data_IF_736065357798
#
_entry.id   IF_736065357798
#
_cell.length_a   1.000
_cell.length_b   1.000
_cell.length_c   1.000
_cell.angle_alpha   90.00
_cell.angle_beta   90.00
_cell.angle_gamma   90.00
#
_symmetry.space_group_name_H-M   'P 1'
#
loop_
_entity.id
_entity.type
_entity.pdbx_description
1 polymer ?
#
# COMPACT_ATOMS: atom_id res chain seq x y z
N UNK A 1 -14.66 -17.19 1.77
CA UNK A 1 -14.33 -15.72 2.29
C UNK A 1 -14.87 -14.33 1.47
N UNK A 2 -14.98 -13.20 2.55
CA UNK A 2 -15.68 -12.13 2.50
C UNK A 2 -14.66 -11.17 1.90
N UNK A 3 -14.52 -10.90 1.26
CA UNK A 3 -13.60 -9.31 0.01
C UNK A 3 -14.12 -8.38 0.11
N UNK A 4 -14.31 -7.26 0.72
CA UNK A 4 -14.90 -6.24 0.95
C UNK A 4 -14.45 -5.20 -0.46
N UNK A 5 -15.40 -4.88 -1.69
CA UNK A 5 -14.56 -3.86 -2.65
C UNK A 5 -15.08 -2.56 -2.60
N UNK A 6 -14.15 -2.34 -2.00
CA UNK A 6 -14.32 -0.20 -2.20
C UNK A 6 -13.70 0.24 -3.09
N UNK A 7 -14.36 0.62 -3.84
CA UNK A 7 -13.92 2.04 -5.04
C UNK A 7 -13.53 3.32 -4.89
N UNK A 8 -14.19 3.87 -3.76
CA UNK A 8 -14.10 4.94 -3.33
C UNK A 8 -13.98 6.01 -4.77
N UNK A 9 -13.45 6.98 -4.66
CA UNK A 9 -13.92 8.23 -5.22
C UNK A 9 -12.44 8.40 -6.38
N UNK A 10 -13.15 9.22 -7.88
CA UNK A 10 -12.25 9.58 -8.69
C UNK A 10 -12.01 7.87 -9.52
N UNK A 11 -10.42 8.01 -9.99
CA UNK A 11 -10.14 6.88 -10.19
C UNK A 11 -10.08 5.54 -9.78
N UNK A 12 -10.73 5.53 -8.70
CA UNK A 12 -10.52 4.17 -7.55
C UNK A 12 -11.67 3.32 -8.36
N UNK A 13 -12.98 4.11 -9.19
CA UNK A 13 -14.21 3.58 -10.01
C UNK A 13 -13.83 3.15 -11.39
N UNK A 14 -12.11 3.11 -11.63
CA UNK A 14 -11.24 2.90 -12.96
C UNK A 14 -10.96 1.82 -12.71
N UNK A 15 -9.92 1.93 -11.55
CA UNK A 15 -8.85 1.05 -11.55
C UNK A 15 -9.00 -0.56 -10.59
N UNK A 16 -10.04 -0.05 -10.05
CA UNK A 16 -10.42 -1.51 -9.09
C UNK A 16 -11.20 -2.46 -9.77
N UNK A 17 -12.02 -1.96 -10.50
CA UNK A 17 -13.05 -2.49 -11.63
C UNK A 17 -12.19 -3.61 -12.16
N UNK A 18 -10.75 -3.30 -13.11
CA UNK A 18 -9.71 -4.03 -13.52
C UNK A 18 -8.70 -4.87 -12.57
N UNK A 19 -8.93 -4.94 -11.88
CA UNK A 19 -8.04 -5.84 -10.24
C UNK A 19 -9.38 -6.91 -10.16
N UNK A 20 -10.81 -6.23 -10.02
CA UNK A 20 -11.94 -7.58 -9.78
C UNK A 20 -12.12 -8.23 -10.82
N UNK A 21 -11.31 -8.42 -11.79
CA UNK A 21 -11.83 -9.06 -13.09
C UNK A 21 -10.52 -9.95 -13.20
N UNK A 22 -9.45 -10.19 -12.03
CA UNK A 22 -8.60 -10.89 -11.98
C UNK A 22 -9.39 -11.59 -10.94
N UNK A 23 -9.44 -11.38 -9.66
CA UNK A 23 -9.80 -11.82 -8.64
C UNK A 23 -11.43 -12.64 -9.29
N UNK A 24 -12.11 -12.22 -10.22
CA UNK A 24 -13.04 -13.11 -10.68
C UNK A 24 -12.79 -14.41 -11.68
N UNK A 25 -11.71 -13.66 -12.32
CA UNK A 25 -11.05 -15.37 -13.08
C UNK A 25 -10.61 -16.60 -12.01
N UNK A 26 -9.59 -15.87 -11.19
CA UNK A 26 -9.11 -16.84 -10.21
C UNK A 26 -10.58 -17.85 -9.31
N UNK A 27 -11.21 -16.77 -8.80
CA UNK A 27 -12.36 -17.61 -8.24
C UNK A 27 -13.80 -18.53 -8.57
N UNK A 28 -13.67 -17.96 -10.25
CA UNK A 28 -14.39 -18.77 -11.05
C UNK A 28 -13.36 -20.24 -11.48
N UNK A 29 -12.44 -19.69 -11.74
CA UNK A 29 -11.56 -21.18 -12.29
C UNK A 29 -11.36 -22.35 -11.13
N UNK A 30 -10.87 -21.96 -9.99
CA UNK A 30 -10.62 -22.77 -8.70
C UNK A 30 -12.24 -22.88 -7.70
N UNK A 31 -12.73 -21.85 -7.87
CA UNK A 31 -14.46 -21.84 -7.23
C UNK A 31 -13.88 -22.26 -5.42
N UNK A 32 -12.99 -20.84 -5.51
CA UNK A 32 -12.43 -20.10 -4.37
C UNK A 32 -13.94 -19.87 -3.07
N UNK A 33 -14.88 -20.17 -3.58
CA UNK A 33 -15.82 -19.19 -2.79
C UNK A 33 -15.64 -18.02 -2.50
N UNK A 34 -14.93 -16.73 -2.67
CA UNK A 34 -14.94 -15.96 -2.51
C UNK A 34 -16.51 -15.31 -3.07
N UNK A 35 -16.69 -14.33 -1.54
CA UNK A 35 -17.98 -13.50 -1.74
C UNK A 35 -17.82 -11.85 -1.90
N UNK A 36 -17.71 -11.53 -3.06
CA UNK A 36 -17.94 -9.57 -2.77
C UNK A 36 -18.76 -8.69 -2.50
N UNK A 37 -18.12 -8.71 -1.40
CA UNK A 37 -19.13 -7.47 -0.45
C UNK A 37 -18.77 -6.00 -1.09
N UNK A 38 -19.68 -5.43 -1.63
CA UNK A 38 -19.47 -3.94 -1.86
C UNK A 38 -19.36 -3.54 -1.14
N UNK A 39 -19.01 -2.04 -0.91
CA UNK A 39 -19.11 -0.76 0.41
C UNK A 39 -18.81 0.70 -0.27
N UNK A 40 -19.37 1.76 -0.73
CA UNK A 40 -19.65 2.98 -0.90
C UNK A 40 -19.23 3.95 0.27
N UNK A 41 -17.98 4.22 0.19
CA UNK A 41 -17.60 5.20 1.07
C UNK A 41 -17.22 6.33 0.40
N UNK A 42 -16.37 7.49 0.77
CA UNK A 42 -15.79 8.68 0.50
C UNK A 42 -16.48 9.87 0.04
N UNK A 43 -16.36 10.54 -0.68
CA UNK A 43 -16.51 11.72 -0.85
C UNK A 43 -17.93 11.71 -1.30
N UNK A 44 -18.32 11.11 -3.03
CA UNK A 44 -19.34 10.61 -3.38
C UNK A 44 -20.76 10.54 -2.33
N UNK A 45 -20.25 9.98 -1.51
CA UNK A 45 -21.04 9.42 -0.09
C UNK A 45 -21.86 10.42 0.58
N UNK A 46 -20.52 11.10 0.91
CA UNK A 46 -20.71 11.94 2.24
C UNK A 46 -21.29 13.37 1.26
N UNK A 47 -21.41 13.98 0.28
CA UNK A 47 -22.25 14.82 -0.66
C UNK A 47 -23.55 14.33 -0.84
N UNK A 48 -23.70 12.77 -0.48
CA UNK A 48 -25.55 12.63 -0.82
C UNK A 48 -26.15 12.75 0.77
N UNK A 49 -25.06 11.93 2.02
CA UNK A 49 -25.53 11.67 3.07
C UNK A 49 -24.90 12.25 4.15
N UNK A 50 -23.94 13.33 4.07
CA UNK A 50 -23.19 14.05 5.10
C UNK A 50 -22.25 13.22 5.51
N UNK A 51 -22.26 12.16 5.72
CA UNK A 51 -21.41 11.00 6.28
C UNK A 51 -20.22 10.38 5.11
N UNK A 52 -18.99 10.61 5.26
CA UNK A 52 -18.06 9.64 4.09
C UNK A 52 -18.35 8.22 4.73
N UNK A 53 -18.28 8.02 5.57
CA UNK A 53 -17.99 6.70 6.06
C UNK A 53 -19.22 6.19 7.52
N UNK A 54 -19.99 5.65 7.89
CA UNK A 54 -20.71 5.31 8.63
C UNK A 54 -20.44 4.11 9.50
N UNK A 55 -21.06 3.94 10.66
CA UNK A 55 -20.85 2.90 11.64
C UNK A 55 -20.92 1.41 10.78
N UNK A 56 -22.43 1.58 9.83
CA UNK A 56 -22.27 0.22 9.31
C UNK A 56 -21.59 0.00 8.42
N UNK A 57 -20.70 0.69 7.85
CA UNK A 57 -19.60 0.51 6.80
C UNK A 57 -18.45 -0.20 7.77
N UNK A 58 -18.23 0.39 8.48
CA UNK A 58 -17.29 -0.36 9.34
C UNK A 58 -17.31 -1.73 9.74
N UNK A 59 -19.05 -1.89 10.16
CA UNK A 59 -19.25 -3.39 10.44
C UNK A 59 -18.95 -4.03 9.76
N UNK A 60 -19.39 -3.95 8.12
CA UNK A 60 -19.47 -4.52 7.00
C UNK A 60 -17.50 -4.88 6.84
N UNK A 61 -16.93 -4.06 6.88
CA UNK A 61 -15.38 -3.90 6.62
C UNK A 61 -14.79 -4.62 7.79
N UNK A 62 -15.16 -4.92 8.88
CA UNK A 62 -14.66 -5.82 10.14
C UNK A 62 -15.43 -7.39 10.02
N UNK A 63 -16.56 -7.54 9.17
CA UNK A 63 -17.00 -8.73 8.82
C UNK A 63 -16.27 -9.11 7.86
N UNK A 64 -15.35 -8.92 7.42
CA UNK A 64 -14.86 -9.65 5.72
C UNK A 64 -13.36 -9.92 6.83
N UNK A 65 -12.75 -10.81 5.79
CA UNK A 65 -11.63 -11.32 5.64
C UNK A 65 -10.36 -10.36 5.00
N UNK A 66 -10.65 -10.02 4.17
CA UNK A 66 -9.84 -8.73 3.09
C UNK A 66 -10.65 -7.59 2.83
N UNK A 67 -10.15 -6.43 2.43
CA UNK A 67 -10.47 -5.41 1.63
C UNK A 67 -9.67 -4.48 0.63
N UNK A 68 -10.37 -4.58 -0.54
CA UNK A 68 -9.65 -4.38 -1.40
C UNK A 68 -10.33 -2.56 -1.84
N UNK A 69 -9.30 -1.83 -1.55
CA UNK A 69 -9.90 -0.62 -1.74
C UNK A 69 -8.82 0.29 -2.99
N UNK A 70 -9.81 1.13 -3.32
CA UNK A 70 -9.55 1.94 -4.10
C UNK A 70 -8.80 3.45 -3.61
N UNK A 71 -9.30 4.45 -4.02
CA UNK A 71 -9.05 5.79 -4.00
C UNK A 71 -10.26 6.82 -3.02
N UNK A 72 -9.82 7.74 -2.00
CA UNK A 72 -10.67 8.92 -1.28
C UNK A 72 -10.18 10.37 -1.63
N UNK A 73 -11.14 10.49 -1.64
CA UNK A 73 -11.02 12.46 -1.86
C UNK A 73 -11.24 12.76 -0.87
N UNK A 74 -10.69 13.50 0.00
CA UNK A 74 -10.28 13.71 1.50
C UNK A 74 -10.79 15.54 1.62
N UNK A 75 -11.53 15.87 1.55
CA UNK A 75 -12.02 17.88 1.82
C UNK A 75 -12.27 17.99 3.09
N UNK A 76 -11.30 19.41 2.87
CA UNK A 76 -11.02 20.41 4.30
C UNK A 76 -12.26 21.36 4.58
N UNK A 77 -13.44 20.37 5.15
CA UNK A 77 -14.48 20.91 6.14
C UNK A 77 -14.60 20.19 6.97
N UNK A 78 -15.19 21.04 8.24
CA UNK A 78 -15.19 20.76 9.42
C UNK A 78 -15.83 19.47 9.75
N UNK A 79 -16.67 18.92 9.43
CA UNK A 79 -17.47 17.78 9.27
C UNK A 79 -17.22 16.87 8.51
N UNK A 80 -16.18 17.00 7.87
CA UNK A 80 -15.25 15.81 7.04
C UNK A 80 -14.85 15.13 7.48
N UNK A 81 -14.56 13.74 7.91
CA UNK A 81 -13.81 12.91 8.77
C UNK A 81 -13.03 11.76 7.71
N UNK A 82 -11.53 11.82 7.83
CA UNK A 82 -11.02 11.21 6.64
C UNK A 82 -11.51 9.40 7.32
N UNK A 83 -11.77 8.82 5.60
CA UNK A 83 -12.42 7.75 5.60
C UNK A 83 -10.98 6.58 6.32
N UNK A 84 -9.97 6.81 5.20
CA UNK A 84 -8.89 5.86 5.62
C UNK A 84 -8.61 6.17 7.26
N UNK A 85 -8.62 7.23 7.68
CA UNK A 85 -8.01 7.11 9.12
C UNK A 85 -8.96 6.56 10.08
N UNK A 86 -10.11 7.05 9.92
CA UNK A 86 -11.19 5.88 10.48
C UNK A 86 -11.29 4.47 10.39
N UNK A 87 -10.95 3.58 9.10
CA UNK A 87 -10.92 2.54 8.63
C UNK A 87 -9.48 2.26 9.51
N UNK A 88 -8.20 2.93 9.61
CA UNK A 88 -7.49 2.09 10.15
C UNK A 88 -7.54 1.97 11.60
N UNK A 89 -8.11 2.98 12.15
CA UNK A 89 -8.54 3.51 13.41
C UNK A 89 -9.32 2.25 14.61
N UNK A 90 -10.42 2.03 13.28
CA UNK A 90 -11.43 1.12 13.58
C UNK A 90 -11.23 -0.65 13.35
N UNK A 91 -10.23 -0.64 12.64
CA UNK A 91 -10.03 -1.90 12.65
C UNK A 91 -8.38 -2.06 13.07
N UNK A 92 -7.89 -1.52 13.33
CA UNK A 92 -6.66 -1.68 13.99
C UNK A 92 -5.42 -1.99 12.76
N UNK A 93 -5.37 -1.41 12.04
CA UNK A 93 -4.44 -1.53 11.18
C UNK A 93 -3.56 -0.82 11.49
N UNK A 94 -2.59 -1.59 12.31
CA UNK A 94 -1.46 -1.10 12.86
C UNK A 94 0.33 -1.11 12.11
N UNK A 95 -0.16 -1.72 11.39
CA UNK A 95 1.10 -2.12 9.73
C UNK A 95 0.83 -1.58 8.60
N UNK A 96 1.68 -0.45 7.93
CA UNK A 96 1.04 -0.11 6.68
C UNK A 96 2.53 -0.31 5.98
N UNK A 97 2.55 -1.24 4.92
CA UNK A 97 3.45 -2.20 4.08
C UNK A 97 3.98 -1.81 2.63
N UNK A 98 4.84 -1.54 2.41
CA UNK A 98 4.78 -0.52 1.01
C UNK A 98 6.65 -1.12 0.88
N UNK A 99 6.12 -2.24 -0.40
CA UNK A 99 7.10 -2.55 -0.96
C UNK A 99 7.64 -1.51 -2.00
N UNK A 100 8.96 -1.39 -2.12
CA UNK A 100 9.85 -0.32 -3.25
C UNK A 100 10.59 -1.37 -3.88
N UNK A 101 10.30 -2.06 -4.98
CA UNK A 101 11.09 -3.01 -5.67
C UNK A 101 10.48 -2.78 -7.61
N UNK A 102 11.63 -2.38 -8.44
CA UNK A 102 11.12 -2.37 -9.64
C UNK A 102 10.80 -3.67 -9.95
N UNK A 103 9.61 -3.60 -11.13
CA UNK A 103 8.77 -5.11 -11.88
C UNK A 103 9.83 -4.94 -13.23
N UNK A 104 10.37 -6.22 -13.33
CA UNK A 104 11.10 -6.41 -14.41
C UNK A 104 9.86 -6.16 -15.60
N UNK A 105 10.68 -5.38 -17.06
CA UNK A 105 10.06 -4.96 -18.10
C UNK A 105 10.09 -2.98 -18.09
N UNK A 106 10.11 -2.96 -16.93
CA UNK A 106 9.68 -1.26 -16.37
C UNK A 106 10.87 -0.35 -17.14
N UNK A 107 12.09 -1.10 -17.70
CA UNK A 107 13.13 -0.40 -17.93
C UNK A 107 12.54 -0.31 -19.93
N UNK A 108 11.64 -0.59 -20.08
CA UNK A 108 10.91 -0.70 -21.66
C UNK A 108 10.19 0.63 -21.59
N UNK A 109 9.48 1.03 -19.88
CA UNK A 109 8.38 2.23 -20.25
C UNK A 109 9.10 3.46 -19.88
N UNK A 110 10.46 3.88 -19.06
CA UNK A 110 10.92 4.53 -18.62
C UNK A 110 12.77 4.51 -19.60
N UNK A 111 12.76 5.76 -20.01
CA UNK A 111 14.18 6.02 -20.63
C UNK A 111 15.05 6.86 -19.34
N UNK A 112 14.34 6.55 -18.21
CA UNK A 112 15.09 7.71 -17.01
C UNK A 112 16.56 6.71 -16.32
N UNK A 113 17.49 7.66 -16.06
CA UNK A 113 19.05 7.24 -15.44
C UNK A 113 18.58 6.87 -13.72
N UNK A 114 17.03 7.09 -13.39
CA UNK A 114 16.59 6.84 -12.05
C UNK A 114 16.39 5.70 -11.50
N UNK A 115 16.00 4.84 -12.33
CA UNK A 115 15.43 3.00 -12.34
C UNK A 115 17.04 2.72 -11.42
N UNK A 116 16.43 2.37 -10.22
CA UNK A 116 17.83 1.01 -10.17
C UNK A 116 17.05 0.10 -9.61
N UNK A 117 17.92 -0.76 -10.28
CA UNK A 117 17.11 -1.84 -10.57
C UNK A 117 17.20 -3.30 -9.84
N UNK A 118 18.53 -3.17 -8.87
CA UNK A 118 18.99 -3.68 -7.53
C UNK A 118 18.12 -3.39 -6.24
N UNK A 119 17.12 -1.99 -6.45
CA UNK A 119 16.55 -1.69 -5.29
C UNK A 119 15.32 -2.87 -4.72
N UNK A 120 15.37 -3.44 -3.64
CA UNK A 120 14.06 -4.10 -3.09
C UNK A 120 13.87 -3.76 -1.42
N UNK A 121 13.49 -3.12 -1.53
CA UNK A 121 13.18 -2.23 0.08
C UNK A 121 11.66 -2.72 0.56
N UNK A 122 11.18 -3.12 1.24
CA UNK A 122 10.03 -2.63 2.09
C UNK A 122 9.78 -1.84 3.61
N UNK A 123 8.92 -0.43 2.96
CA UNK A 123 9.02 -0.05 4.10
C UNK A 123 7.28 -0.38 4.63
N UNK A 124 8.03 -0.35 6.26
CA UNK A 124 7.02 -0.85 7.42
C UNK A 124 6.83 0.38 8.35
N UNK A 125 5.54 0.67 8.07
CA UNK A 125 5.11 2.18 8.74
C UNK A 125 4.43 1.97 10.10
N UNK A 126 4.46 2.17 11.14
CA UNK A 126 3.37 2.28 12.26
C UNK A 126 2.40 3.33 12.04
N UNK A 127 1.22 2.72 12.19
CA UNK A 127 0.05 3.43 11.14
C UNK A 127 -1.13 3.56 12.12
N UNK A 128 -0.92 3.80 13.43
CA UNK A 128 -2.09 3.53 14.29
C UNK A 128 -1.70 4.97 15.26
N UNK A 129 -0.55 5.44 15.82
CA UNK A 129 0.01 6.85 16.62
C UNK A 129 0.82 7.72 15.77
N UNK A 130 1.95 8.69 16.51
CA UNK A 130 2.50 10.03 15.69
C UNK A 130 1.68 10.85 15.57
N UNK A 131 2.10 11.24 14.88
CA UNK A 131 1.35 12.94 14.01
C UNK A 131 -0.13 12.50 14.05
N UNK A 132 -0.42 11.15 13.80
CA UNK A 132 -1.90 11.31 13.21
C UNK A 132 -2.89 10.89 14.51
N UNK A 133 -2.29 11.01 15.37
CA UNK A 133 -2.99 10.84 16.81
C UNK A 133 -4.46 11.40 17.13
N UNK A 134 -4.85 12.03 15.96
CA UNK A 134 -6.17 13.34 16.00
C UNK A 134 -6.36 13.79 17.30
N UNK A 135 -5.27 14.26 17.83
CA UNK A 135 -4.76 15.15 19.27
C UNK A 135 -4.61 16.43 18.78
N UNK A 136 -5.82 17.12 18.50
CA UNK A 136 -5.52 18.77 18.07
C UNK A 136 -6.26 19.94 18.79
N UNK A 137 -5.25 20.83 18.82
CA UNK A 137 -6.03 22.49 19.19
C UNK A 137 -5.84 23.15 18.28
N UNK A 138 -7.05 23.54 17.68
CA UNK A 138 -7.17 25.06 16.50
C UNK A 138 -7.19 26.19 17.43
N UNK A 139 -6.61 27.03 16.91
CA UNK A 139 -6.61 28.44 17.42
C UNK A 139 -6.14 29.78 16.50
N UNK A 140 -6.61 30.81 16.38
CA UNK A 140 -6.41 31.88 15.56
C UNK A 140 -5.01 32.21 15.25
N UNK A 141 -4.41 32.23 16.76
CA UNK A 141 -2.65 32.74 16.25
C UNK A 141 -1.49 31.50 16.85
N UNK A 142 -2.55 30.71 17.09
CA UNK A 142 -1.25 29.03 17.12
C UNK A 142 -2.63 27.87 17.73
N UNK A 143 -2.17 26.77 16.80
CA UNK A 143 -2.59 25.60 16.56
C UNK A 143 -1.59 24.40 16.87
N UNK A 144 -2.03 23.46 17.16
CA UNK A 144 -0.99 22.54 17.90
C UNK A 144 -1.46 21.00 17.59
N UNK A 145 -0.83 19.84 17.04
CA UNK A 145 -0.70 18.91 17.47
C UNK A 145 -0.27 17.70 18.08
N UNK A 146 -0.81 17.14 18.68
CA UNK A 146 -0.08 16.66 19.85
C UNK A 146 0.59 15.02 18.82
N UNK A 147 1.87 15.27 18.65
CA UNK A 147 2.67 13.90 18.51
C UNK A 147 2.58 12.38 20.19
N UNK A 148 2.13 11.45 19.38
CA UNK A 148 1.68 10.40 21.15
C UNK A 148 2.94 9.13 20.06
N UNK A 149 3.60 8.71 20.98
CA UNK A 149 4.18 7.29 20.32
C UNK A 149 4.22 6.25 21.76
N UNK A 150 3.82 5.11 21.88
CA UNK A 150 4.00 4.23 22.59
C UNK A 150 4.26 3.12 22.68
N UNK A 151 5.18 2.14 23.89
CA UNK A 151 6.11 1.57 23.66
C UNK A 151 5.18 0.35 22.92
N UNK A 152 4.22 -0.21 23.41
CA UNK A 152 3.24 -0.93 22.79
C UNK A 152 2.96 -1.24 21.68
N UNK A 153 2.56 0.30 20.57
CA UNK A 153 2.81 0.26 19.29
C UNK A 153 4.33 -0.12 18.51
N UNK A 154 5.19 0.76 19.62
CA UNK A 154 6.74 0.58 19.04
C UNK A 154 7.11 -0.46 19.00
N UNK A 155 6.43 -1.61 20.13
CA UNK A 155 7.48 -3.22 20.17
C UNK A 155 6.26 -4.02 19.08
N UNK A 156 5.10 -4.04 18.71
CA UNK A 156 4.00 -4.25 17.66
C UNK A 156 4.48 -4.38 16.56
N UNK A 157 5.22 -2.93 15.97
CA UNK A 157 5.49 -2.90 14.52
C UNK A 157 6.75 -3.26 14.40
N UNK A 158 7.82 -3.19 15.26
CA UNK A 158 9.08 -3.50 15.24
C UNK A 158 9.10 -5.28 15.54
N UNK A 159 8.23 -5.75 15.96
CA UNK A 159 8.06 -7.24 15.48
C UNK A 159 7.52 -7.60 14.15
N UNK A 160 6.64 -7.01 13.93
CA UNK A 160 6.09 -7.33 12.04
C UNK A 160 7.58 -7.18 11.26
N UNK A 161 8.04 -5.82 11.59
CA UNK A 161 9.11 -5.83 10.94
C UNK A 161 10.16 -6.71 10.67
N UNK A 162 10.71 -7.41 11.73
CA UNK A 162 11.75 -7.89 11.84
C UNK A 162 11.44 -9.45 11.60
N UNK A 163 10.15 -9.76 11.96
CA UNK A 163 9.61 -10.86 11.32
C UNK A 163 9.89 -10.76 9.91
N UNK A 164 9.50 -10.05 9.17
CA UNK A 164 9.38 -9.96 7.54
C UNK A 164 11.13 -9.38 7.09
N UNK A 165 11.84 -8.70 8.06
CA UNK A 165 13.23 -8.78 7.49
C UNK A 165 13.91 -10.46 7.95
N UNK A 166 13.67 -10.98 8.86
CA UNK A 166 14.16 -12.21 9.26
C UNK A 166 14.02 -13.21 7.75
N UNK A 167 12.68 -13.25 6.85
CA UNK A 167 12.16 -14.35 5.87
C UNK A 167 12.92 -13.54 4.98
N UNK A 168 13.43 -12.51 4.52
CA UNK A 168 14.56 -11.70 3.89
C UNK A 168 15.77 -11.99 3.54
N UNK A 169 16.38 -10.22 3.94
CA UNK A 169 17.85 -10.37 4.22
C UNK A 169 18.65 -10.04 5.11
N UNK A 170 17.87 -10.36 6.29
CA UNK A 170 18.01 -9.89 7.53
C UNK A 170 18.99 -9.02 8.18
N UNK A 171 17.79 -7.92 7.71
CA UNK A 171 18.46 -6.28 7.42
C UNK A 171 17.23 -5.60 8.13
N UNK A 172 17.44 -4.65 9.71
CA UNK A 172 15.99 -4.06 9.95
C UNK A 172 17.12 -2.48 9.76
N UNK A 173 16.20 -1.32 9.46
CA UNK A 173 17.08 0.00 9.48
C UNK A 173 15.88 0.88 10.18
N UNK A 174 15.83 0.97 11.38
CA UNK A 174 14.90 2.20 12.05
C UNK A 174 15.44 3.92 12.06
N UNK A 175 14.53 4.13 11.26
CA UNK A 175 14.32 5.81 10.88
C UNK A 175 13.37 6.49 11.96
N UNK A 176 14.34 7.46 12.33
CA UNK A 176 13.97 8.04 12.96
C UNK A 176 14.17 9.70 13.06
N UNK A 177 13.82 10.50 14.21
CA UNK A 177 14.53 11.98 14.38
C UNK A 177 14.56 11.95 15.65
N UNK A 178 15.08 11.12 16.51
CA UNK A 178 15.25 11.29 17.90
C UNK A 178 16.46 12.17 18.34
N UNK A 179 17.35 12.60 17.57
CA UNK A 179 18.49 13.63 18.06
C UNK A 179 17.12 14.95 18.37
N UNK A 180 16.25 15.51 17.95
CA UNK A 180 15.31 16.29 17.90
C UNK A 180 13.96 16.07 18.68
N UNK A 181 13.77 15.19 18.33
CA UNK A 181 12.12 14.90 18.78
C UNK A 181 12.56 13.73 19.87
N UNK A 182 12.53 14.24 21.09
CA UNK A 182 12.31 13.24 22.03
C UNK A 182 11.87 11.88 21.99
N UNK A 183 10.50 12.09 21.49
CA UNK A 183 9.41 10.85 21.98
C UNK A 183 10.07 9.65 20.29
N UNK A 184 10.64 9.98 19.50
CA UNK A 184 11.65 8.86 18.54
C UNK A 184 12.75 7.87 19.79
N UNK A 185 13.24 8.61 20.41
CA UNK A 185 14.03 7.75 21.25
C UNK A 185 13.60 6.67 21.74
N UNK A 186 12.01 6.68 22.63
CA UNK A 186 10.83 5.62 22.98
C UNK A 186 10.89 4.38 21.91
N UNK A 187 10.64 5.04 20.98
CA UNK A 187 10.16 4.38 19.96
C UNK A 187 11.52 3.87 19.02
N UNK A 188 12.99 3.86 18.69
CA UNK A 188 14.49 3.93 18.86
C UNK A 188 14.42 3.03 19.65
N UNK A 189 14.45 2.73 20.97
CA UNK A 189 15.22 1.96 22.37
C UNK A 189 14.27 0.84 22.33
N UNK A 190 13.05 1.01 21.57
CA UNK A 190 11.97 -0.17 21.74
C UNK A 190 12.01 -1.02 20.45
N UNK A 191 11.96 -0.62 19.46
CA UNK A 191 12.46 -1.28 18.27
C UNK A 191 13.86 -1.76 18.12
N UNK A 192 14.88 -1.46 18.69
CA UNK A 192 16.37 -2.03 18.53
C UNK A 192 15.97 -2.86 19.45
N UNK A 193 15.52 -2.88 20.97
CA UNK A 193 15.15 -4.05 21.41
C UNK A 193 14.54 -5.58 20.93
N UNK A 194 13.45 -5.18 20.55
CA UNK A 194 12.68 -6.07 19.67
C UNK A 194 13.00 -6.41 18.50
N UNK A 195 14.31 -6.14 17.68
CA UNK A 195 14.16 -6.48 16.97
C UNK A 195 15.58 -7.92 17.22
N UNK A 196 16.03 -7.67 18.26
CA UNK A 196 17.30 -8.66 18.76
C UNK A 196 16.02 -9.71 19.35
N UNK A 197 15.18 -9.62 19.72
CA UNK A 197 14.47 -11.06 20.47
C UNK A 197 14.35 -12.15 18.95
N UNK A 198 14.32 -11.44 17.63
CA UNK A 198 13.87 -12.23 16.49
C UNK A 198 15.60 -12.71 15.37
N UNK A 199 16.51 -12.01 16.56
CA UNK A 199 17.81 -12.32 16.00
C UNK A 199 18.02 -11.29 14.64
N UNK A 200 17.35 -10.04 14.48
CA UNK A 200 17.74 -9.50 13.45
C UNK A 200 18.54 -8.49 14.09
N UNK A 201 19.57 -8.29 13.83
CA UNK A 201 20.76 -6.98 14.09
C UNK A 201 20.52 -5.55 13.58
N UNK A 202 19.39 -4.47 14.26
CA UNK A 202 18.71 -3.31 14.02
C UNK A 202 20.24 -2.27 13.35
N UNK A 203 19.94 -1.86 12.54
CA UNK A 203 20.83 -0.10 12.89
C UNK A 203 19.80 0.94 12.52
N UNK A 204 20.14 1.96 12.53
CA UNK A 204 19.41 3.04 12.73
C UNK A 204 19.79 4.72 11.79
N UNK A 205 18.51 4.85 11.42
CA UNK A 205 19.44 6.18 10.77
C UNK A 205 18.46 7.65 10.74
N UNK A 206 18.75 8.63 10.86
CA UNK A 206 17.92 9.97 10.62
C UNK A 206 17.19 10.04 9.74
N UNK A 207 15.89 10.55 9.66
CA UNK A 207 14.83 10.46 8.70
C UNK A 207 15.16 11.25 7.16
N UNK A 208 15.51 12.60 7.37
CA UNK A 208 16.63 12.90 6.62
C UNK A 208 17.68 12.69 5.76
N UNK A 209 18.90 11.76 6.65
CA UNK A 209 19.85 11.77 6.09
C UNK A 209 19.29 9.92 4.91
N UNK A 210 18.51 9.32 5.42
CA UNK A 210 18.09 8.22 5.25
C UNK A 210 16.73 8.63 3.89
N UNK A 211 16.46 9.91 3.82
CA UNK A 211 15.63 10.76 2.86
C UNK A 211 16.36 10.46 1.41
N UNK A 212 17.54 11.09 1.66
CA UNK A 212 18.27 11.67 0.54
C UNK A 212 18.93 9.87 0.04
N UNK A 213 19.78 9.11 1.23
CA UNK A 213 20.66 8.07 0.83
C UNK A 213 19.77 6.61 0.42
N UNK A 214 17.92 6.69 0.32
CA UNK A 214 17.36 5.74 0.26
C UNK A 214 17.14 5.70 -1.38
N UNK A 215 17.08 7.16 -1.85
CA UNK A 215 17.03 7.60 -3.38
C UNK A 215 18.75 7.52 -3.99
N UNK A 216 19.90 7.91 -3.57
CA UNK A 216 21.00 7.44 -4.22
C UNK A 216 21.04 5.85 -4.50
N UNK A 217 21.25 5.23 -3.16
CA UNK A 217 21.89 3.98 -2.76
C UNK A 217 20.38 3.30 -2.09
N UNK A 218 19.56 2.78 -2.64
CA UNK A 218 18.41 1.67 -2.93
C UNK A 218 19.24 0.32 -2.12
N UNK A 219 19.57 0.01 -2.27
CA UNK A 219 20.78 -1.31 -2.79
C UNK A 219 20.74 -1.67 -0.77
N UNK A 220 21.33 -1.22 -0.49
CA UNK A 220 21.61 -0.84 1.26
C UNK A 220 20.66 -1.20 2.37
N UNK A 221 19.64 -0.90 1.71
CA UNK A 221 18.32 -1.34 2.83
C UNK A 221 17.67 -2.52 2.04
N UNK A 222 16.45 -3.07 3.17
CA UNK A 222 15.94 -4.34 3.44
C UNK A 222 14.74 -4.21 3.83
N UNK A 223 14.40 -4.13 5.19
CA UNK A 223 13.23 -3.68 5.63
C UNK A 223 13.89 -2.50 6.26
N UNK A 224 12.72 -1.44 6.48
CA UNK A 224 12.66 -0.01 6.75
C UNK A 224 11.83 -0.21 8.21
N UNK A 225 11.61 0.17 9.59
CA UNK A 225 10.68 0.49 10.21
C UNK A 225 10.99 1.75 10.42
N UNK A 226 9.71 2.66 10.55
CA UNK A 226 9.51 4.41 10.82
C UNK A 226 8.47 4.08 11.80
N UNK A 227 8.15 5.67 12.03
CA UNK A 227 6.95 5.99 12.44
C UNK A 227 5.89 6.61 11.94
N UNK A 228 4.59 6.77 11.42
CA UNK A 228 3.42 7.16 10.63
C UNK A 228 3.90 8.26 9.88
N UNK A 229 4.06 9.37 10.46
CA UNK A 229 4.44 10.57 9.12
C UNK A 229 5.63 10.35 8.15
N UNK A 230 6.66 9.86 9.06
CA UNK A 230 7.70 9.38 8.45
C UNK A 230 8.10 8.32 7.32
N UNK A 231 7.15 7.16 7.64
CA UNK A 231 6.76 6.49 6.58
C UNK A 231 5.73 6.65 5.55
N UNK A 232 4.83 7.57 5.82
CA UNK A 232 4.00 8.08 5.02
C UNK A 232 4.57 8.76 3.32
N UNK A 233 5.88 9.67 4.17
CA UNK A 233 6.34 10.88 2.95
C UNK A 233 7.42 10.20 2.26
N UNK A 234 8.26 8.84 3.18
CA UNK A 234 9.26 8.02 2.80
C UNK A 234 8.64 6.81 1.59
N UNK A 235 7.66 6.45 1.84
CA UNK A 235 7.35 5.19 1.09
C UNK A 235 6.66 6.16 -0.11
N UNK A 236 5.90 7.34 -0.39
CA UNK A 236 5.27 7.94 -1.31
C UNK A 236 6.88 8.52 -2.54
N UNK A 237 7.81 8.98 -1.65
CA UNK A 237 8.92 9.54 -2.25
C UNK A 237 9.95 8.67 -2.94
N UNK A 238 9.57 7.00 -2.17
CA UNK A 238 10.12 5.75 -2.78
C UNK A 238 9.63 5.44 -3.80
N UNK A 239 8.62 5.75 -4.22
CA UNK A 239 7.94 5.20 -5.30
C UNK A 239 8.57 5.79 -6.64
N UNK A 240 9.01 6.45 -6.58
CA UNK A 240 10.37 6.89 -7.86
C UNK A 240 10.94 6.33 -7.69
N UNK A 241 11.67 5.85 -7.06
CA UNK A 241 12.70 3.97 -7.70
C UNK A 241 11.79 3.24 -8.73
N UNK A 242 10.23 3.13 -8.37
CA UNK A 242 9.75 2.59 -9.42
C UNK A 242 9.33 2.52 -10.55
N UNK A 243 9.46 3.81 -10.84
CA UNK A 243 9.30 4.57 -12.17
C UNK A 243 8.27 5.56 -11.82
N UNK A 244 6.93 5.24 -11.44
CA UNK A 244 6.29 5.75 -10.92
C UNK A 244 5.30 5.46 -9.90
N UNK A 245 4.43 6.03 -9.44
CA UNK A 245 3.40 5.93 -8.56
C UNK A 245 2.42 5.32 -8.89
N UNK A 246 1.94 4.92 -10.18
CA UNK A 246 1.40 4.25 -10.85
C UNK A 246 1.85 2.62 -10.39
N UNK A 247 2.78 2.35 -10.17
CA UNK A 247 2.99 0.98 -9.79
C UNK A 247 3.58 0.43 -8.17
N UNK A 248 2.69 1.41 -7.08
CA UNK A 248 3.20 1.00 -5.84
C UNK A 248 2.01 0.61 -5.55
N UNK A 249 1.90 -0.50 -5.29
CA UNK A 249 1.08 -0.76 -4.01
C UNK A 249 1.07 -0.82 -2.59
N UNK A 250 0.04 -0.65 -1.75
CA UNK A 250 0.03 -0.57 -0.30
C UNK A 250 -0.80 -2.38 0.46
N UNK A 251 -0.61 -2.46 1.59
CA UNK A 251 -0.82 -3.14 2.53
C UNK A 251 -1.05 -2.22 3.87
N UNK A 252 -2.09 -2.58 4.75
CA UNK A 252 -2.40 -1.91 5.94
C UNK A 252 -3.36 -3.08 6.69
N UNK A 253 -1.85 -3.57 7.58
CA UNK A 253 -2.28 -4.72 8.48
C UNK A 253 -2.56 -5.00 9.55
N UNK A 254 -4.47 -5.34 10.23
CA UNK A 254 -4.53 -5.46 11.53
C UNK A 254 -4.29 -7.17 11.54
N UNK A 255 -4.59 -7.54 12.88
CA UNK A 255 -4.89 -8.86 13.26
C UNK A 255 -5.41 -9.91 12.79
N UNK A 256 -6.61 -9.82 11.89
CA UNK A 256 -7.60 -10.31 11.51
C UNK A 256 -7.77 -10.22 9.59
N UNK A 257 -7.95 -8.58 9.81
CA UNK A 257 -7.93 -7.90 8.06
C UNK A 257 -7.22 -7.12 7.96
N UNK A 258 -7.05 -7.89 6.94
CA UNK A 258 -6.14 -6.53 6.13
C UNK A 258 -6.50 -5.40 4.80
N UNK A 259 -6.36 -4.60 4.68
CA UNK A 259 -6.36 -3.74 3.48
C UNK A 259 -5.43 -3.40 2.22
N UNK A 260 -5.77 -3.62 0.78
CA UNK A 260 -4.49 -3.60 0.32
C UNK A 260 -5.35 -2.40 -0.90
N UNK A 261 -4.16 -1.30 -0.99
CA UNK A 261 -4.74 0.04 -1.73
C UNK A 261 -3.80 0.08 -2.56
N UNK A 262 -4.02 0.95 -3.55
CA UNK A 262 -3.07 1.52 -4.82
C UNK A 262 -2.83 2.75 -3.60
N UNK A 263 -0.98 3.36 -3.70
CA UNK A 263 -0.48 4.50 -2.61
C UNK A 263 -1.06 5.72 -4.05
N UNK A 264 -1.12 5.71 -4.61
CA UNK A 264 -1.96 7.09 -5.58
C UNK A 264 -2.93 7.60 -5.17
N UNK A 265 -3.41 8.80 -4.98
CA UNK A 265 -4.74 9.17 -4.76
C UNK A 265 -6.11 9.03 -5.50
N UNK A 266 -7.05 9.93 -5.03
CA UNK A 266 -8.14 9.67 -6.52
C UNK A 266 -8.11 10.50 -7.94
N UNK A 267 -7.02 11.24 -7.96
CA UNK A 267 -6.55 11.78 -9.02
C UNK A 267 -8.25 12.81 -9.63
N UNK A 268 -8.39 13.69 -9.43
CA UNK A 268 -9.51 13.96 -9.69
C UNK A 268 -10.13 15.03 -11.28
N UNK A 269 -8.53 15.03 -11.63
CA UNK A 269 -8.18 16.10 -12.79
C UNK A 269 -8.27 14.91 -14.10
N UNK A 270 -8.12 13.50 -13.63
CA UNK A 270 -8.32 12.62 -14.95
C UNK A 270 -9.50 11.32 -14.47
N UNK A 271 -10.03 11.65 -13.60
CA UNK A 271 -11.33 10.51 -13.46
C UNK A 271 -11.73 10.66 -14.51
N UNK A 272 -12.90 9.88 -15.03
CA UNK A 272 -13.68 9.11 -16.00
C UNK A 272 -13.33 9.70 -17.14
N UNK A 273 -11.98 9.77 -17.43
CA UNK A 273 -11.17 9.65 -19.01
C UNK A 273 -10.87 8.45 -19.60
N UNK A 274 -10.89 7.19 -18.71
CA UNK A 274 -10.13 6.18 -19.24
C UNK A 274 -8.75 6.14 -19.55
N UNK A 275 -7.71 6.53 -18.57
CA UNK A 275 -6.25 7.05 -18.92
C UNK A 275 -5.43 6.50 -17.36
N UNK A 276 -6.48 5.84 -16.67
CA UNK A 276 -5.91 5.68 -15.06
C UNK A 276 -5.11 4.36 -14.92
N UNK A 277 -4.17 4.39 -14.25
CA UNK A 277 -3.09 3.07 -14.48
C UNK A 277 -3.88 2.05 -13.77
N UNK A 278 -4.13 1.02 -14.14
CA UNK A 278 -4.48 0.06 -12.86
C UNK A 278 -3.72 -0.74 -12.24
N UNK A 279 -2.16 -0.67 -12.82
CA UNK A 279 -1.34 -1.66 -12.30
C UNK A 279 -1.36 -1.91 -10.62
N UNK A 280 -1.43 -0.20 -10.60
CA UNK A 280 -1.19 -0.37 -8.49
C UNK A 280 -2.39 -0.75 -7.97
N UNK A 281 -3.02 -0.72 -8.48
CA UNK A 281 -5.06 -1.59 -7.71
C UNK A 281 -4.61 -3.27 -8.36
N UNK A 282 -4.03 -3.89 -9.56
CA UNK A 282 -3.63 -5.04 -9.23
C UNK A 282 -2.42 -5.48 -9.00
N UNK A 283 -1.57 -4.97 -8.80
CA UNK A 283 -0.15 -5.22 -7.12
C UNK A 283 -0.98 -5.21 -5.97
N UNK A 284 -1.97 -4.56 -5.83
CA UNK A 284 -2.37 -4.33 -4.43
C UNK A 284 -3.22 -5.79 -4.66
N UNK A 285 -4.19 -6.23 -5.51
CA UNK A 285 -4.67 -7.55 -5.18
C UNK A 285 -3.73 -8.61 -5.04
N UNK A 286 -2.79 -8.81 -5.76
CA UNK A 286 -1.28 -9.33 -5.19
C UNK A 286 -1.27 -9.77 -4.22
N UNK A 287 -1.23 -8.65 -3.04
CA UNK A 287 -0.51 -8.51 -1.85
C UNK A 287 -1.81 -9.35 -1.07
N UNK A 288 -2.82 -8.95 -1.78
CA UNK A 288 -4.26 -9.61 -0.64
C UNK A 288 -4.23 -11.19 -0.93
N UNK A 289 -3.84 -11.78 -2.15
CA UNK A 289 -2.99 -13.22 -2.00
C UNK A 289 -2.25 -13.42 -1.39
N UNK A 290 -1.30 -12.92 -1.55
CA UNK A 290 -0.07 -13.15 -0.67
C UNK A 290 -0.64 -12.97 1.21
N UNK A 291 -2.12 -12.30 1.48
CA UNK A 291 -2.00 -12.12 2.40
C UNK A 291 -3.03 -13.88 3.02
N UNK A 292 -3.72 -14.01 1.74
CA UNK A 292 -4.62 -15.12 2.17
C UNK A 292 -3.96 -16.36 1.72
N UNK A 293 -2.73 -16.22 1.64
CA UNK A 293 -1.35 -17.71 1.27
C UNK A 293 -1.74 -18.38 -0.11
N UNK A 294 -2.35 -17.07 -0.71
CA UNK A 294 -2.58 -17.47 -2.38
C UNK A 294 -1.24 -17.34 -2.99
N UNK A 295 -0.29 -17.76 -2.72
CA UNK A 295 1.48 -17.38 -3.66
C UNK A 295 1.89 -17.78 -4.73
N UNK A 296 0.85 -19.29 -5.50
CA UNK A 296 0.74 -19.12 -6.99
C UNK A 296 -0.15 -18.18 -7.52
N UNK A 297 -1.23 -17.50 -7.15
CA UNK A 297 -2.25 -16.78 -7.43
C UNK A 297 -1.44 -15.46 -7.74
N UNK A 298 -1.07 -15.04 -6.61
CA UNK A 298 0.03 -13.82 -6.83
C UNK A 298 0.85 -13.90 -7.65
N UNK A 299 2.10 -14.78 -7.86
CA UNK A 299 3.20 -14.92 -8.67
C UNK A 299 2.53 -14.90 -10.23
N UNK A 300 1.58 -15.43 -10.41
CA UNK A 300 0.74 -15.40 -12.29
C UNK A 300 0.58 -13.79 -12.07
N UNK A 301 0.09 -13.33 -10.95
CA UNK A 301 -0.11 -12.06 -11.32
C UNK A 301 1.50 -11.15 -11.80
N UNK A 302 1.78 -11.18 -10.47
CA UNK A 302 3.10 -10.44 -10.75
C UNK A 302 3.91 -10.52 -12.43
N UNK A 303 3.92 -11.81 -12.51
CA UNK A 303 4.42 -11.61 -14.17
C UNK A 303 3.15 -11.40 -15.13
N UNK A 304 2.62 -11.12 -15.12
CA UNK A 304 1.62 -10.99 -16.13
C UNK A 304 1.73 -9.09 -16.08
N UNK A 305 1.88 -8.45 -15.22
CA UNK A 305 2.23 -7.20 -14.93
C UNK A 305 3.61 -6.86 -15.36
N UNK A 306 4.47 -7.87 -15.55
CA UNK A 306 6.11 -7.97 -16.15
C UNK A 306 6.02 -8.05 -17.57
N UNK A 307 4.92 -8.73 -18.09
CA UNK A 307 4.46 -8.98 -19.18
C UNK A 307 4.45 -7.74 -19.95
N UNK A 308 2.97 -7.21 -19.16
CA UNK A 308 2.60 -5.67 -20.13
C UNK A 308 3.42 -4.55 -19.78
N UNK A 309 4.75 -4.74 -19.01
CA UNK A 309 5.72 -3.63 -18.96
C UNK A 309 6.69 -3.81 -20.11
N UNK A 310 7.35 -4.89 -20.48
CA UNK A 310 8.15 -5.64 -21.19
C UNK A 310 7.84 -5.20 -23.02
N UNK A 311 6.57 -5.70 -22.93
CA UNK A 311 5.77 -5.58 -24.21
C UNK A 311 5.45 -3.75 -24.47
N UNK A 312 5.22 -3.49 -23.55
CA UNK A 312 4.94 -1.84 -23.47
C UNK A 312 3.17 -1.40 -23.66
N UNK A 313 2.92 -2.14 -23.38
CA UNK A 313 0.92 -2.88 -23.25
C UNK A 313 0.78 -1.42 -22.21
N UNK A 314 1.27 -0.64 -22.10
CA UNK A 314 0.36 0.01 -20.78
C UNK A 314 -0.21 0.74 -20.94
N UNK A 315 -0.68 2.06 -20.12
CA UNK A 315 -1.14 3.40 -19.94
C UNK A 315 0.11 4.66 -20.20
N UNK A 316 -0.69 5.76 -21.01
CA UNK A 316 0.12 6.85 -20.97
C UNK A 316 1.15 7.20 -19.61
N UNK A 317 1.25 7.05 -18.60
CA UNK A 317 1.75 7.70 -17.92
C UNK A 317 3.33 6.25 -17.57
N UNK A 318 3.49 5.83 -18.34
CA UNK A 318 4.13 4.72 -18.03
C UNK A 318 5.05 4.35 -19.91
N UNK A 319 4.27 5.69 -20.66
CA UNK A 319 4.38 5.91 -22.10
C UNK A 319 4.15 4.96 -23.27
N UNK A 320 3.27 4.09 -22.73
CA UNK A 320 2.37 3.08 -23.45
C UNK A 320 0.80 3.89 -24.07
N UNK A 321 0.14 3.62 -24.75
CA UNK A 321 -1.15 4.34 -25.23
C UNK A 321 -2.68 3.51 -24.82
N UNK A 322 -2.87 2.49 -24.26
CA UNK A 322 -3.44 1.87 -23.71
C UNK A 322 -4.24 2.34 -22.70
N UNK A 323 -5.62 2.66 -22.74
CA UNK A 323 -6.59 2.83 -21.62
C UNK A 323 -6.69 2.08 -20.62
N UNK A 324 -7.44 2.86 -19.60
CA UNK A 324 -7.48 1.76 -18.39
C UNK A 324 -7.69 0.31 -18.60
N UNK A 325 -8.93 0.50 -19.10
CA UNK A 325 -9.56 -0.79 -19.49
C UNK A 325 -8.51 -2.11 -20.28
N UNK A 326 -7.79 -1.33 -21.66
CA UNK A 326 -7.09 -2.10 -22.76
C UNK A 326 -6.36 -3.03 -22.13
N UNK A 327 -5.53 -2.08 -20.75
CA UNK A 327 -4.03 -2.39 -20.04
C UNK A 327 -4.90 -3.65 -19.40
N UNK A 328 -5.72 -3.26 -18.52
CA UNK A 328 -6.67 -4.26 -17.32
C UNK A 328 -6.65 -5.74 -17.83
N UNK A 329 -7.75 -5.47 -19.36
CA UNK A 329 -7.53 -6.64 -20.31
C UNK A 329 -6.67 -7.27 -20.63
N UNK A 330 -5.52 -6.66 -21.20
CA UNK A 330 -4.64 -7.26 -21.24
C UNK A 330 -3.41 -8.14 -20.76
N UNK A 331 -3.68 -7.79 -19.17
CA UNK A 331 -3.00 -8.26 -17.99
C UNK A 331 -3.77 -9.46 -17.40
N UNK A 332 -5.16 -9.34 -17.66
CA UNK A 332 -6.32 -10.68 -17.57
C UNK A 332 -5.83 -12.02 -18.42
N UNK A 333 -5.77 -11.50 -19.64
CA UNK A 333 -5.00 -12.18 -20.74
C UNK A 333 -3.91 -13.00 -20.32
N UNK A 334 -2.81 -12.58 -20.22
CA UNK A 334 -1.36 -12.75 -19.77
C UNK A 334 -1.83 -13.67 -18.44
N UNK A 335 -2.23 -13.32 -17.35
CA UNK A 335 -3.11 -14.13 -16.29
C UNK A 335 -3.54 -15.51 -17.12
N UNK A 336 -4.61 -15.82 -17.51
CA UNK A 336 -5.07 -16.98 -18.28
C UNK A 336 -3.84 -17.50 -18.96
N UNK A 337 -2.89 -16.93 -19.56
CA UNK A 337 -1.86 -17.72 -20.76
C UNK A 337 -0.58 -18.59 -19.35
N UNK A 338 -0.21 -17.78 -18.51
CA UNK A 338 0.38 -18.05 -17.81
C UNK A 338 0.05 -19.14 -16.76
N UNK A 339 -1.50 -19.08 -15.87
CA UNK A 339 -2.23 -19.83 -15.31
C UNK A 339 -2.07 -21.14 -15.86
N UNK A 340 -2.57 -20.88 -16.96
CA UNK A 340 -3.06 -22.51 -18.12
C UNK A 340 -1.24 -23.42 -18.07
N UNK A 341 -0.14 -22.64 -18.61
CA UNK A 341 0.92 -22.96 -18.54
C UNK A 341 1.41 -24.09 -17.00
N UNK A 342 1.54 -23.55 -16.00
CA UNK A 342 1.85 -23.84 -14.92
C UNK A 342 0.98 -25.02 -14.48
N UNK A 343 -0.26 -25.61 -15.14
CA UNK A 343 -0.76 -26.37 -14.74
C UNK A 343 -0.32 -27.69 -15.44
N UNK A 344 0.06 -27.25 -17.17
CA UNK A 344 0.82 -28.23 -17.66
C UNK A 344 2.10 -28.80 -17.38
N UNK A 345 2.64 -28.25 -15.89
CA UNK A 345 3.93 -28.41 -15.68
C UNK A 345 3.95 -28.69 -14.11
N UNK A 346 2.83 -29.11 -13.41
CA UNK A 346 2.59 -29.80 -12.35
C UNK A 346 1.81 -31.16 -12.69
#
# INVERSE_FOLDING_TARGET
MRIAIVEGDGIGKEVIPEAVLLLDYFNEKYNLGFEKVPVEVGYVKWEKTGEAISDADIDVLKSCDAVLFGAITTVNAPSYKSVVLRIRKELDFFANVRPIRPIPGIEKCFNYGFLKPETDMIIVRENTEGLYSGIEELGDERSTTLRVITKKASARIAAFASELASARRNKLTVVHKSNVIKSDKLFLDTCKKTALDYFVEPNDMLVDAFSYDMLIHPEKYDVVVTTNLFGDILSDTGAVLLGSIGLAPSANIGDKTALFEPVHGSAPDIAGKGIANPIAAILSLKMMFEWLKMSREAEIIEKAVSVALFEKKVTADLGGNLSTMEAGKFILEQVKILDSKMEKRS
#
